data_IF_880503521463
#
_entry.id   IF_880503521463
#
_cell.length_a   1.000
_cell.length_b   1.000
_cell.length_c   1.000
_cell.angle_alpha   90.00
_cell.angle_beta   90.00
_cell.angle_gamma   90.00
#
_symmetry.space_group_name_H-M   'P 1'
#
loop_
_entity.id
_entity.type
_entity.pdbx_description
1 polymer ?
#
# COMPACT_ATOMS: atom_id res chain seq x y z
N UNK A 1 18.57 20.23 12.99
CA UNK A 1 19.45 20.04 14.99
C UNK A 1 21.27 19.41 14.18
N UNK A 2 21.68 20.09 14.98
CA UNK A 2 23.36 19.81 14.60
C UNK A 2 23.65 19.15 15.10
N UNK A 3 24.31 17.38 14.60
CA UNK A 3 25.01 16.49 15.14
C UNK A 3 26.51 16.43 15.01
N UNK A 4 27.21 16.81 16.58
CA UNK A 4 28.78 16.86 15.94
C UNK A 4 29.24 15.36 16.05
N UNK A 5 30.07 14.63 15.33
CA UNK A 5 30.62 13.53 15.29
C UNK A 5 32.22 14.14 15.32
N UNK A 6 32.83 13.89 16.85
CA UNK A 6 34.20 14.32 16.55
C UNK A 6 34.94 12.74 16.59
N UNK A 7 36.00 12.74 15.34
CA UNK A 7 36.68 11.81 15.61
C UNK A 7 38.07 12.58 15.25
N UNK A 8 39.08 11.57 15.86
CA UNK A 8 40.84 12.76 16.21
C UNK A 8 41.19 12.32 14.85
N UNK A 9 41.85 13.32 14.09
CA UNK A 9 42.36 13.28 13.32
C UNK A 9 42.14 13.63 11.60
N UNK A 10 40.62 13.73 11.77
CA UNK A 10 40.15 14.04 10.18
C UNK A 10 39.65 15.23 9.76
N UNK A 11 39.59 15.96 9.15
CA UNK A 11 39.23 17.83 8.32
C UNK A 11 38.06 17.48 8.94
N UNK A 12 37.21 18.67 9.80
CA UNK A 12 35.77 18.30 10.03
C UNK A 12 35.08 18.54 8.77
N UNK A 13 34.42 17.62 8.37
CA UNK A 13 33.21 18.03 7.45
C UNK A 13 31.75 18.32 8.27
N UNK A 14 31.58 19.77 8.29
CA UNK A 14 30.16 20.02 8.50
C UNK A 14 29.47 19.96 7.83
N UNK A 15 28.42 19.04 7.59
CA UNK A 15 27.30 18.24 6.98
C UNK A 15 26.27 19.48 7.41
N UNK A 16 25.83 20.41 6.81
CA UNK A 16 24.84 21.09 6.89
C UNK A 16 23.72 20.48 5.99
N UNK A 17 22.77 19.77 6.29
CA UNK A 17 21.51 19.35 5.82
C UNK A 17 21.10 20.67 6.27
N UNK A 18 20.59 21.30 5.18
CA UNK A 18 19.60 22.10 4.90
C UNK A 18 18.50 21.35 3.84
N UNK A 19 17.33 21.63 4.42
CA UNK A 19 16.33 20.66 3.33
C UNK A 19 15.87 22.32 2.69
N UNK A 20 15.91 21.42 1.09
CA UNK A 20 15.46 22.49 0.23
C UNK A 20 14.49 22.43 -0.17
N UNK A 21 13.45 23.81 0.01
CA UNK A 21 12.27 23.82 -0.44
C UNK A 21 11.96 24.24 -1.60
N UNK A 22 10.82 24.02 -2.53
CA UNK A 22 10.56 24.79 -3.11
C UNK A 22 8.80 25.11 -3.65
N UNK A 23 8.75 26.22 -4.60
CA UNK A 23 7.41 25.99 -5.04
C UNK A 23 6.53 24.76 -5.50
N UNK A 24 5.06 24.82 -5.28
CA UNK A 24 4.14 23.56 -5.44
C UNK A 24 4.34 23.24 -7.17
N UNK A 25 4.68 24.63 -8.01
CA UNK A 25 4.76 24.04 -9.51
C UNK A 25 5.89 23.61 -10.22
N UNK A 26 6.81 23.44 -9.14
CA UNK A 26 8.36 22.64 -9.45
C UNK A 26 8.47 21.20 -9.63
N UNK A 27 7.21 20.60 -8.97
CA UNK A 27 7.42 19.64 -8.78
C UNK A 27 7.99 18.00 -9.70
N UNK A 28 8.09 18.36 -10.93
CA UNK A 28 9.37 17.84 -12.25
C UNK A 28 10.38 18.06 -12.03
N UNK A 29 10.87 18.76 -11.44
CA UNK A 29 12.07 19.56 -10.88
C UNK A 29 12.37 18.76 -9.65
N UNK A 30 11.38 18.78 -8.51
CA UNK A 30 11.59 18.00 -7.19
C UNK A 30 12.31 16.02 -7.49
N UNK A 31 10.99 16.09 -8.37
CA UNK A 31 11.18 14.49 -8.81
C UNK A 31 12.18 14.01 -9.59
N UNK A 32 13.21 14.76 -10.48
CA UNK A 32 14.10 14.74 -11.10
C UNK A 32 15.50 14.49 -10.10
N UNK A 33 15.54 15.52 -8.94
CA UNK A 33 16.12 15.98 -8.31
C UNK A 33 16.37 14.61 -7.25
N UNK A 34 14.84 13.88 -6.51
CA UNK A 34 14.54 12.65 -5.75
C UNK A 34 15.52 12.18 -6.06
N UNK A 35 15.65 11.24 -7.57
CA UNK A 35 16.60 10.44 -8.14
C UNK A 35 18.00 10.35 -8.07
N UNK A 36 18.35 12.06 -7.78
CA UNK A 36 20.22 12.31 -7.12
C UNK A 36 20.40 12.46 -5.90
N UNK A 37 19.57 12.00 -5.15
CA UNK A 37 19.90 12.39 -3.47
C UNK A 37 20.63 11.02 -2.81
N UNK A 38 21.54 11.59 -2.23
CA UNK A 38 22.81 10.49 -1.53
C UNK A 38 21.34 9.26 -0.52
N UNK A 39 20.23 9.61 -0.59
CA UNK A 39 19.35 9.16 0.13
C UNK A 39 17.99 8.52 -0.50
N UNK A 40 17.38 7.84 -0.21
CA UNK A 40 15.96 7.49 -0.69
C UNK A 40 15.15 8.28 -0.34
N UNK A 41 13.89 8.67 -1.18
CA UNK A 41 13.07 9.54 -0.93
C UNK A 41 11.82 9.01 -0.95
N UNK A 42 11.08 9.04 -0.11
CA UNK A 42 9.48 7.81 -0.30
C UNK A 42 8.33 8.90 -0.44
N UNK A 43 8.66 10.82 -1.14
CA UNK A 43 7.41 10.80 -1.39
C UNK A 43 8.09 12.85 -1.72
N UNK A 44 6.80 13.32 -1.14
CA UNK A 44 6.72 15.09 -0.83
C UNK A 44 6.07 15.62 -0.03
N UNK A 45 7.01 16.31 0.54
CA UNK A 45 5.41 16.77 2.14
C UNK A 45 5.19 18.67 1.60
N UNK A 46 3.92 18.64 1.43
CA UNK A 46 3.42 19.76 1.16
C UNK A 46 3.13 21.03 2.56
N UNK A 47 4.23 22.00 2.87
CA UNK A 47 4.17 22.57 4.12
C UNK A 47 3.35 24.19 3.89
N UNK A 48 2.56 24.15 4.60
CA UNK A 48 1.57 25.73 4.21
C UNK A 48 2.66 27.04 4.35
N UNK A 49 2.51 27.54 3.94
CA UNK A 49 3.44 28.75 4.09
C UNK A 49 2.99 30.10 5.00
N UNK A 50 1.48 30.01 4.74
CA UNK A 50 1.30 31.33 5.59
C UNK A 50 0.53 30.50 6.91
N UNK A 51 0.85 29.59 7.07
CA UNK A 51 0.05 29.34 9.02
C UNK A 51 1.14 29.01 9.69
N UNK A 52 0.62 29.42 10.72
CA UNK A 52 1.79 29.70 12.00
C UNK A 52 1.75 28.29 12.42
N UNK A 53 2.29 27.73 13.16
CA UNK A 53 3.79 26.34 13.61
C UNK A 53 2.59 26.29 15.08
N UNK A 54 1.74 24.77 14.70
CA UNK A 54 0.83 24.13 15.66
C UNK A 54 1.42 22.77 16.44
N UNK A 55 1.45 22.95 17.44
CA UNK A 55 1.77 21.32 18.16
C UNK A 55 0.70 20.61 18.00
N UNK A 56 1.28 19.28 17.67
CA UNK A 56 0.63 17.95 17.68
C UNK A 56 0.39 18.51 16.35
N UNK A 57 -0.80 17.78 15.60
CA UNK A 57 -1.32 17.01 14.55
C UNK A 57 -2.04 18.34 13.50
N UNK A 58 -1.36 18.88 12.79
CA UNK A 58 -1.52 19.53 11.83
C UNK A 58 -2.41 19.19 10.70
N UNK A 59 -3.68 19.35 10.09
CA UNK A 59 -4.36 18.88 8.88
C UNK A 59 -3.68 19.72 7.59
N UNK A 60 -2.96 20.31 7.54
CA UNK A 60 -2.56 21.34 6.67
C UNK A 60 -1.29 21.40 6.23
N UNK A 61 -0.66 20.43 7.14
CA UNK A 61 0.47 19.84 6.41
C UNK A 61 0.35 18.56 5.80
N UNK A 62 0.75 18.15 4.53
CA UNK A 62 0.12 17.27 3.55
C UNK A 62 1.36 16.02 3.43
N UNK A 63 1.25 15.27 3.36
CA UNK A 63 2.39 14.05 2.84
C UNK A 63 1.70 13.36 1.56
N UNK A 64 2.29 13.12 0.65
CA UNK A 64 2.29 12.33 -0.83
C UNK A 64 3.26 11.54 -0.74
N UNK A 65 2.61 10.17 -0.68
CA UNK A 65 3.88 8.92 -1.16
C UNK A 65 2.96 8.36 -2.56
N UNK A 66 4.38 8.14 -3.28
CA UNK A 66 3.67 7.58 -4.35
C UNK A 66 2.75 5.76 -4.00
N UNK A 67 2.27 5.38 -4.47
CA UNK A 67 1.36 4.00 -4.10
C UNK A 67 1.86 2.98 -3.88
N UNK A 68 3.17 2.87 -4.76
CA UNK A 68 3.97 1.52 -4.46
C UNK A 68 4.60 1.74 -3.03
N UNK A 69 5.32 2.59 -2.56
CA UNK A 69 5.85 2.80 -1.55
C UNK A 69 4.98 2.81 -0.16
N UNK A 70 3.52 3.11 -0.61
CA UNK A 70 2.29 2.17 1.24
C UNK A 70 2.32 0.52 0.51
N UNK A 71 3.35 0.56 1.67
CA UNK A 71 3.18 -0.89 1.89
C UNK A 71 2.79 -1.37 3.12
N UNK A 72 2.44 -2.45 2.65
CA UNK A 72 1.69 -3.54 4.28
C UNK A 72 2.44 -4.82 4.39
N UNK A 73 2.87 -4.95 5.75
CA UNK A 73 3.03 -6.43 5.96
C UNK A 73 1.83 -7.53 6.22
N UNK A 74 1.61 -8.54 5.27
CA UNK A 74 1.05 -9.31 5.73
C UNK A 74 1.46 -11.05 6.15
N UNK A 75 0.99 -11.70 7.03
CA UNK A 75 1.69 -13.05 6.58
C UNK A 75 0.77 -13.87 5.65
N UNK A 76 1.80 -14.44 5.39
CA UNK A 76 1.23 -15.37 3.96
C UNK A 76 1.39 -16.69 4.35
N UNK A 77 -0.17 -18.03 4.13
CA UNK A 77 -0.12 -18.68 4.39
C UNK A 77 -0.32 -19.02 2.28
N UNK A 78 0.71 -20.26 2.46
CA UNK A 78 0.15 -21.20 1.34
C UNK A 78 -0.93 -22.23 1.16
N UNK A 79 -1.62 -21.77 -0.11
CA UNK A 79 -3.17 -22.70 -0.20
C UNK A 79 -2.77 -23.72 -1.13
N UNK A 80 -2.96 -24.96 -0.84
CA UNK A 80 -2.45 -25.95 -1.87
C UNK A 80 -3.65 -26.48 -2.78
N UNK A 81 -3.31 -27.43 -3.82
CA UNK A 81 -4.78 -28.63 -4.42
C UNK A 81 -4.26 -29.78 -3.12
N UNK A 82 -5.38 -30.80 -3.97
CA UNK A 82 -5.41 -31.99 -3.34
C UNK A 82 -4.04 -32.97 -3.52
N UNK A 83 -3.73 -32.48 -4.71
CA UNK A 83 -2.21 -33.41 -4.84
C UNK A 83 -1.21 -32.65 -4.39
N UNK A 84 -1.12 -31.68 -2.93
CA UNK A 84 -0.30 -30.72 -2.35
C UNK A 84 0.45 -30.00 -2.76
N UNK A 85 0.08 -29.59 -3.82
CA UNK A 85 0.71 -28.36 -4.74
C UNK A 85 -0.07 -27.39 -4.13
N UNK A 86 1.44 -25.90 -4.17
CA UNK A 86 1.07 -24.42 -3.44
C UNK A 86 0.24 -23.76 -5.05
N UNK A 87 -0.72 -23.77 -4.69
CA UNK A 87 -1.23 -23.15 -5.84
C UNK A 87 -1.78 -21.16 -5.44
N UNK A 88 -1.94 -20.83 -4.22
CA UNK A 88 -2.29 -19.71 -4.13
C UNK A 88 -2.04 -19.56 -2.73
N UNK A 89 -1.52 -18.13 -2.23
CA UNK A 89 -1.29 -17.32 -1.07
C UNK A 89 -2.23 -16.53 -0.13
N UNK A 90 -3.05 -17.10 1.17
CA UNK A 90 -3.60 -16.37 1.87
C UNK A 90 -3.46 -15.23 2.57
N UNK A 91 -3.58 -13.64 2.48
CA UNK A 91 -3.03 -12.73 3.35
C UNK A 91 -3.85 -12.62 4.89
N UNK A 92 -2.70 -12.57 6.07
CA UNK A 92 -3.44 -12.41 6.93
C UNK A 92 -2.99 -11.45 7.65
N UNK A 93 -3.92 -10.41 8.17
CA UNK A 93 -3.12 -9.57 9.32
C UNK A 93 -3.16 -9.54 10.60
N UNK A 94 -2.92 -8.85 11.12
CA UNK A 94 -3.16 -8.54 12.98
C UNK A 94 -4.32 -7.98 13.47
N UNK A 95 -5.03 -8.21 14.23
CA UNK A 95 -6.41 -8.01 15.00
C UNK A 95 -5.86 -8.22 16.51
N UNK A 96 -5.42 -7.26 17.32
CA UNK A 96 -5.82 -7.26 18.95
C UNK A 96 -4.83 -8.79 18.70
N UNK A 97 -3.60 -8.86 18.10
CA UNK A 97 -2.35 -9.69 18.25
C UNK A 97 -3.00 -11.30 17.65
N UNK A 98 -3.80 -10.84 16.76
CA UNK A 98 -4.10 -12.68 16.33
C UNK A 98 -4.43 -12.49 14.93
N UNK A 99 -4.17 -13.49 14.03
CA UNK A 99 -4.33 -13.46 12.49
C UNK A 99 -5.29 -13.44 11.94
N UNK A 100 -5.99 -13.12 11.37
CA UNK A 100 -7.05 -13.09 10.58
C UNK A 100 -6.76 -12.90 9.19
N UNK A 101 -7.75 -13.55 8.73
CA UNK A 101 -7.66 -13.77 7.28
C UNK A 101 -9.31 -12.61 7.14
N UNK A 102 -9.31 -11.88 5.75
CA UNK A 102 -10.56 -10.56 5.63
C UNK A 102 -10.37 -11.13 3.96
N UNK A 103 -10.10 -12.16 3.20
CA UNK A 103 -10.44 -12.33 1.73
C UNK A 103 -9.35 -11.58 0.93
N UNK A 104 -8.42 -11.48 1.40
CA UNK A 104 -7.00 -11.20 0.65
C UNK A 104 -6.14 -11.84 0.09
N UNK A 105 -5.83 -11.45 -1.30
CA UNK A 105 -4.78 -12.98 -1.43
C UNK A 105 -3.83 -12.33 -2.17
N UNK A 106 -2.75 -13.00 -2.03
CA UNK A 106 -1.54 -12.16 -2.92
C UNK A 106 -1.80 -12.90 -4.48
N UNK A 107 -1.10 -11.70 -5.07
CA UNK A 107 -1.17 -11.59 -6.70
C UNK A 107 0.01 -12.58 -7.05
N UNK A 108 -0.39 -13.37 -8.20
CA UNK A 108 1.01 -13.95 -8.75
C UNK A 108 1.57 -13.86 -9.72
N UNK A 109 2.38 -12.42 -9.01
CA UNK A 109 3.42 -11.63 -9.94
C UNK A 109 4.56 -11.35 -8.84
N UNK A 110 5.31 -10.35 -10.31
CA UNK A 110 6.73 -10.78 -9.15
C UNK A 110 7.60 -12.02 -9.38
N UNK A 111 9.11 -11.83 -9.03
CA UNK A 111 10.13 -13.29 -9.08
C UNK A 111 9.68 -13.64 -7.25
N UNK A 112 9.43 -12.91 -6.43
CA UNK A 112 9.17 -13.82 -5.32
C UNK A 112 7.83 -14.23 -4.99
N UNK A 113 6.80 -13.79 -5.60
CA UNK A 113 6.03 -15.14 -5.88
C UNK A 113 6.53 -16.26 -6.02
N UNK A 114 7.16 -16.60 -6.84
CA UNK A 114 7.60 -17.93 -7.67
C UNK A 114 9.00 -18.19 -6.27
N UNK A 115 9.55 -17.66 -5.45
CA UNK A 115 10.64 -17.41 -4.74
C UNK A 115 9.38 -18.44 -3.48
N UNK A 116 8.15 -17.72 -3.22
CA UNK A 116 7.12 -18.37 -2.12
C UNK A 116 6.70 -19.63 -2.43
N UNK A 117 6.34 -20.04 -3.61
CA UNK A 117 5.79 -21.06 -4.29
C UNK A 117 6.74 -22.25 -4.36
N UNK A 118 8.22 -22.02 -4.33
CA UNK A 118 9.49 -23.09 -4.22
C UNK A 118 9.34 -23.27 -3.06
N UNK A 119 9.33 -22.36 -1.77
CA UNK A 119 9.47 -22.72 -0.79
C UNK A 119 8.29 -23.28 -0.06
N UNK A 120 6.92 -23.13 -0.56
CA UNK A 120 5.47 -23.68 -0.24
C UNK A 120 5.70 -25.30 -0.40
N UNK A 121 6.90 -25.57 -1.66
CA UNK A 121 6.59 -27.01 -2.27
C UNK A 121 7.99 -27.90 -1.30
N UNK A 122 8.78 -26.73 -1.03
CA UNK A 122 9.51 -27.67 -0.03
C UNK A 122 9.33 -27.68 1.55
N UNK A 123 8.55 -26.98 2.37
CA UNK A 123 8.14 -26.69 3.12
C UNK A 123 6.80 -26.18 3.32
N UNK A 124 5.66 -26.39 4.37
CA UNK A 124 4.68 -26.08 4.77
C UNK A 124 4.99 -24.74 4.73
N UNK A 125 4.56 -23.54 4.23
CA UNK A 125 4.95 -22.50 4.49
C UNK A 125 3.23 -21.33 4.72
N UNK A 126 3.74 -21.36 5.98
CA UNK A 126 2.88 -20.47 7.08
C UNK A 126 3.01 -19.45 8.13
N UNK A 127 2.59 -18.96 8.16
CA UNK A 127 3.03 -17.23 9.10
C UNK A 127 4.67 -16.56 8.53
N UNK A 128 4.50 -16.61 7.43
CA UNK A 128 5.79 -15.69 6.76
C UNK A 128 5.13 -14.47 6.76
N UNK A 129 6.18 -13.32 7.06
CA UNK A 129 5.60 -11.98 6.91
C UNK A 129 6.26 -11.71 5.37
N UNK A 130 5.56 -11.06 5.01
CA UNK A 130 5.78 -10.98 3.55
C UNK A 130 5.33 -9.25 3.17
N UNK A 131 6.42 -8.16 3.30
CA UNK A 131 5.88 -6.95 2.66
C UNK A 131 5.20 -6.33 1.28
N UNK A 132 3.93 -6.31 1.25
CA UNK A 132 3.33 -6.28 -0.06
C UNK A 132 3.20 -4.42 -0.78
N UNK A 133 3.04 -3.87 -1.54
CA UNK A 133 2.40 -2.81 -2.09
C UNK A 133 0.90 -3.18 -2.83
N UNK A 134 0.31 -2.55 -3.32
CA UNK A 134 -0.69 -2.42 -4.03
C UNK A 134 -0.60 -2.39 -5.58
N UNK A 135 -0.93 -3.15 -6.55
CA UNK A 135 -0.75 -2.32 -7.83
C UNK A 135 -2.28 -2.39 -8.39
N UNK A 136 -3.08 -1.05 -8.85
CA UNK A 136 -4.49 -1.35 -9.14
C UNK A 136 -4.60 -1.25 -10.99
N UNK A 137 -3.48 -1.77 -11.19
CA UNK A 137 -3.57 -1.19 -13.35
C UNK A 137 -2.99 -3.07 -13.39
N UNK A 138 -3.12 -3.48 -14.84
CA UNK A 138 -2.71 -4.03 -15.91
C UNK A 138 -0.94 -4.02 -15.71
N UNK A 139 -0.53 -4.91 -15.77
CA UNK A 139 -0.27 -6.14 -15.75
C UNK A 139 -0.84 -7.45 -14.37
N UNK A 140 -0.91 -6.62 -13.71
CA UNK A 140 -1.46 -7.26 -12.60
C UNK A 140 -3.10 -7.56 -12.10
N UNK A 141 -3.14 -9.03 -11.72
CA UNK A 141 -4.08 -9.24 -11.22
C UNK A 141 -4.81 -10.58 -10.22
N UNK A 142 -5.52 -10.48 -9.32
CA UNK A 142 -5.62 -11.41 -8.03
C UNK A 142 -6.62 -12.89 -8.60
N UNK A 143 -6.27 -13.61 -8.65
CA UNK A 143 -6.83 -14.60 -8.40
C UNK A 143 -7.75 -14.91 -7.01
N UNK A 144 -9.04 -14.94 -7.16
CA UNK A 144 -9.72 -14.89 -5.84
C UNK A 144 -10.79 -16.32 -5.88
N UNK A 145 -10.72 -17.39 -5.61
CA UNK A 145 -10.45 -18.57 -5.57
C UNK A 145 -11.87 -18.10 -5.13
N UNK A 146 -13.21 -19.60 -5.71
CA UNK A 146 -14.79 -19.64 -5.59
C UNK A 146 -14.59 -21.02 -4.30
N UNK A 147 -15.57 -20.48 -3.58
CA UNK A 147 -15.83 -21.29 -2.11
C UNK A 147 -16.77 -22.49 -2.90
N UNK A 148 -16.36 -23.88 -2.32
CA UNK A 148 -16.64 -25.18 -3.19
C UNK A 148 -18.33 -24.86 -2.39
N UNK A 149 -19.18 -25.19 -3.08
CA UNK A 149 -20.66 -25.81 -2.70
C UNK A 149 -21.15 -26.96 -2.09
N UNK A 150 -22.12 -27.21 -1.64
CA UNK A 150 -22.66 -28.73 -0.69
C UNK A 150 -22.86 -29.30 -1.57
N UNK A 151 -23.06 -29.06 -3.10
CA UNK A 151 -23.58 -29.94 -3.79
C UNK A 151 -22.08 -30.44 -4.65
N UNK A 152 -20.89 -30.27 -4.21
CA UNK A 152 -19.96 -30.68 -4.79
C UNK A 152 -19.44 -32.47 -5.38
N UNK A 153 -19.58 -32.47 -6.19
CA UNK A 153 -19.41 -33.96 -6.85
C UNK A 153 -18.79 -34.77 -6.63
N UNK A 154 -17.18 -34.59 -5.27
CA UNK A 154 -15.87 -35.08 -5.20
C UNK A 154 -16.34 -36.26 -3.71
N UNK A 155 -15.65 -36.88 -4.08
CA UNK A 155 -15.74 -37.98 -2.96
C UNK A 155 -15.23 -37.22 -1.59
N UNK A 156 -15.34 -38.41 -0.22
CA UNK A 156 -15.10 -37.90 1.17
C UNK A 156 -13.34 -38.13 1.08
N UNK A 157 -13.06 -38.51 0.20
CA UNK A 157 -11.42 -39.14 -0.03
C UNK A 157 -10.88 -37.53 -0.40
N UNK A 158 -11.20 -36.82 -1.21
CA UNK A 158 -10.94 -35.97 -1.70
C UNK A 158 -10.72 -34.84 -0.70
N UNK A 159 -11.80 -34.51 -0.24
CA UNK A 159 -12.18 -33.71 1.05
C UNK A 159 -11.31 -33.96 2.05
N UNK A 160 -11.18 -34.82 2.35
CA UNK A 160 -10.30 -35.06 3.29
C UNK A 160 -8.52 -35.30 2.90
N UNK A 161 -8.18 -35.59 2.17
CA UNK A 161 -6.93 -34.85 1.02
C UNK A 161 -6.22 -33.30 1.23
N UNK A 162 -7.54 -32.64 0.84
CA UNK A 162 -8.00 -30.87 1.06
C UNK A 162 -7.46 -30.60 2.66
N UNK A 163 -8.34 -31.06 3.04
CA UNK A 163 -8.04 -31.16 4.78
C UNK A 163 -6.87 -30.78 5.54
N UNK A 164 -6.19 -32.03 5.11
CA UNK A 164 -4.58 -32.20 5.60
C UNK A 164 -4.06 -31.15 5.06
N UNK A 165 -3.73 -30.61 4.52
CA UNK A 165 -2.94 -29.87 3.37
C UNK A 165 -3.48 -28.38 3.99
N UNK A 166 -4.90 -27.72 4.05
CA UNK A 166 -5.17 -26.74 4.40
C UNK A 166 -5.85 -26.42 5.31
N UNK A 167 -5.92 -27.61 6.49
CA UNK A 167 -6.44 -27.44 8.21
C UNK A 167 -6.89 -26.41 8.89
N UNK A 168 -8.30 -26.13 8.86
CA UNK A 168 -8.95 -25.14 8.68
C UNK A 168 -9.51 -23.72 8.40
N UNK A 169 -8.96 -23.98 7.02
CA UNK A 169 -9.27 -23.10 5.89
C UNK A 169 -10.59 -23.68 5.37
N UNK A 170 -11.48 -22.43 4.43
CA UNK A 170 -12.81 -22.76 3.73
C UNK A 170 -12.30 -23.82 2.48
N UNK A 171 -13.31 -24.64 2.18
CA UNK A 171 -12.91 -25.49 1.07
C UNK A 171 -13.10 -24.71 -0.41
N UNK A 172 -11.85 -24.32 -0.72
CA UNK A 172 -11.98 -23.26 -1.97
C UNK A 172 -11.95 -24.28 -3.03
N UNK A 173 -12.54 -23.76 -4.00
CA UNK A 173 -12.01 -24.06 -5.32
C UNK A 173 -10.88 -23.27 -5.57
N UNK A 174 -9.41 -24.05 -6.08
CA UNK A 174 -8.23 -23.37 -6.59
C UNK A 174 -8.07 -23.03 -7.96
N UNK A 175 -8.58 -23.91 -8.73
CA UNK A 175 -9.31 -23.86 -9.80
C UNK A 175 -10.01 -23.05 -10.85
N UNK A 176 -11.34 -22.99 -9.85
CA UNK A 176 -12.51 -21.90 -10.49
C UNK A 176 -12.51 -20.55 -9.24
N UNK A 177 -12.33 -19.43 -9.85
CA UNK A 177 -12.45 -18.75 -9.47
C UNK A 177 -13.04 -17.45 -10.36
N UNK A 178 -12.20 -16.16 -9.37
CA UNK A 178 -12.47 -15.08 -10.43
C UNK A 178 -10.94 -14.28 -10.39
N UNK A 179 -10.76 -13.57 -11.77
CA UNK A 179 -9.49 -12.77 -11.77
C UNK A 179 -10.49 -11.44 -11.36
N UNK A 180 -9.50 -10.58 -10.17
CA UNK A 180 -9.96 -9.23 -10.03
C UNK A 180 -8.51 -8.22 -10.62
N UNK A 181 -8.92 -7.25 -11.42
CA UNK A 181 -8.29 -6.54 -11.57
C UNK A 181 -7.40 -5.66 -11.08
N UNK A 182 -6.31 -5.82 -10.37
CA UNK A 182 -5.29 -5.60 -9.41
C UNK A 182 -5.10 -6.26 -8.34
N UNK A 183 -3.99 -5.82 -7.29
CA UNK A 183 -3.81 -6.95 -6.54
C UNK A 183 -2.26 -6.66 -5.21
N UNK A 184 -2.28 -7.46 -4.49
CA UNK A 184 -1.26 -7.10 -3.58
C UNK A 184 0.21 -8.21 -3.72
N UNK A 185 1.11 -7.14 -5.04
CA UNK A 185 2.24 -7.79 -5.23
C UNK A 185 3.39 -7.24 -4.03
N UNK A 186 4.05 -9.11 -4.02
CA UNK A 186 4.95 -9.07 -2.28
C UNK A 186 6.20 -8.67 -3.09
N UNK A 187 6.83 -7.54 -2.56
CA UNK A 187 8.29 -7.14 -2.41
C UNK A 187 9.49 -7.72 -2.18
N UNK A 188 9.37 -8.09 -0.14
CA UNK A 188 10.31 -9.01 0.48
C UNK A 188 9.60 -9.51 1.82
N UNK A 189 10.87 -10.36 1.75
CA UNK A 189 10.33 -11.18 3.05
C UNK A 189 10.70 -10.76 4.24
N UNK A 190 9.95 -9.87 5.57
CA UNK A 190 10.23 -10.15 6.72
C UNK A 190 10.95 -10.81 7.75
N UNK A 191 11.83 -10.99 7.69
CA UNK A 191 12.16 -11.83 8.68
C UNK A 191 12.75 -11.10 10.68
N UNK A 192 12.35 -9.94 10.49
CA UNK A 192 13.26 -9.18 11.51
C UNK A 192 11.48 -8.96 12.16
N UNK A 193 9.80 -9.00 11.58
CA UNK A 193 8.91 -9.14 12.20
C UNK A 193 8.30 -10.31 12.50
N UNK A 194 7.43 -10.71 13.74
CA UNK A 194 6.90 -11.80 14.42
C UNK A 194 5.35 -11.89 14.07
N UNK A 195 4.70 -10.81 13.75
CA UNK A 195 3.45 -9.62 13.38
C UNK A 195 3.16 -9.30 12.10
N UNK A 196 2.53 -9.72 11.65
CA UNK A 196 1.46 -8.83 10.32
C UNK A 196 1.35 -7.17 10.86
N UNK A 197 1.05 -6.48 9.85
CA UNK A 197 0.53 -5.18 10.68
C UNK A 197 -0.69 -5.08 11.14
N UNK A 198 -2.03 -4.44 12.00
CA UNK A 198 -3.18 -4.17 12.45
C UNK A 198 -3.64 -3.78 11.17
N UNK A 199 -5.21 -4.02 11.28
CA UNK A 199 -5.72 -3.76 10.15
C UNK A 199 -6.18 -2.77 10.13
N UNK A 200 -5.98 -1.71 11.21
CA UNK A 200 -6.10 -0.24 10.68
C UNK A 200 -4.77 0.32 10.29
N UNK A 201 -3.87 -0.35 10.18
CA UNK A 201 -3.16 0.33 8.91
C UNK A 201 -2.67 -0.51 7.91
N UNK A 202 -3.43 -1.73 7.50
CA UNK A 202 -4.14 -2.05 6.12
C UNK A 202 -5.62 -0.96 5.68
N UNK A 203 -5.98 -0.41 6.45
CA UNK A 203 -6.96 0.44 6.06
C UNK A 203 -6.68 1.39 5.66
N UNK A 204 -6.28 2.15 6.40
CA UNK A 204 -5.05 3.49 6.16
C UNK A 204 -4.57 3.49 4.65
N UNK A 205 -3.64 2.12 4.40
CA UNK A 205 -3.43 2.17 3.29
C UNK A 205 -4.62 1.53 2.37
N UNK A 206 -5.46 0.83 2.42
CA UNK A 206 -6.40 0.97 1.21
C UNK A 206 -7.03 2.79 0.95
N UNK A 207 -7.30 3.21 2.11
CA UNK A 207 -7.95 4.65 2.26
C UNK A 207 -7.18 5.39 0.91
N UNK A 208 -5.94 5.37 1.12
CA UNK A 208 -4.96 5.80 0.57
C UNK A 208 -4.58 5.59 -1.06
N UNK A 209 -5.35 3.92 -1.34
CA UNK A 209 -5.43 3.77 -2.67
C UNK A 209 -6.20 4.18 -3.50
N UNK A 210 -7.77 4.11 -2.30
CA UNK A 210 -9.03 4.47 -3.16
C UNK A 210 -8.95 5.49 -3.60
N UNK A 211 -8.08 6.86 -2.66
CA UNK A 211 -8.30 8.14 -3.02
C UNK A 211 -7.22 8.30 -4.24
N UNK A 212 -6.45 7.69 -4.56
CA UNK A 212 -5.75 7.60 -6.12
C UNK A 212 -5.18 8.43 -6.69
N UNK A 213 -4.59 9.09 -5.64
CA UNK A 213 -3.61 10.45 -6.16
C UNK A 213 -1.78 10.31 -6.58
N UNK A 214 -2.09 9.96 -7.96
CA UNK A 214 -1.16 8.95 -8.86
C UNK A 214 0.02 11.22 -8.81
N UNK A 215 1.31 10.58 -8.87
CA UNK A 215 1.78 11.79 -9.43
C UNK A 215 1.36 12.75 -10.42
N UNK A 216 0.93 12.28 -11.49
CA UNK A 216 0.25 13.16 -12.58
C UNK A 216 -0.76 13.50 -12.10
N UNK A 217 -1.87 13.06 -11.41
CA UNK A 217 -2.62 13.91 -10.75
C UNK A 217 -2.65 15.13 -9.60
N UNK A 218 -1.45 14.92 -8.85
CA UNK A 218 -0.64 15.90 -8.59
C UNK A 218 -0.31 17.38 -9.56
N UNK A 219 0.49 17.06 -10.56
CA UNK A 219 0.99 17.81 -11.06
C UNK A 219 -0.25 18.36 -11.91
N UNK A 220 -0.99 17.97 -12.26
CA UNK A 220 -2.50 18.81 -12.88
C UNK A 220 -2.70 19.24 -12.11
N UNK A 221 -3.65 19.30 -10.73
CA UNK A 221 -3.73 20.15 -9.60
C UNK A 221 -2.97 21.47 -9.31
N UNK A 222 -1.77 21.21 -9.61
CA UNK A 222 -0.91 22.35 -9.09
C UNK A 222 -0.80 23.60 -10.05
N UNK A 223 -1.05 22.78 -11.75
CA UNK A 223 -1.30 23.40 -12.76
C UNK A 223 -2.66 24.12 -12.55
N UNK A 224 -3.61 23.61 -12.24
CA UNK A 224 -4.20 24.13 -12.41
C UNK A 224 -4.74 25.18 -11.10
N UNK A 225 -4.34 24.98 -10.03
CA UNK A 225 -3.86 26.11 -9.04
C UNK A 225 -2.77 27.22 -9.56
N UNK A 226 -2.10 26.80 -10.24
CA UNK A 226 -1.06 27.71 -11.15
C UNK A 226 -1.95 28.81 -12.09
N UNK A 227 -2.87 28.51 -12.69
CA UNK A 227 -3.80 29.14 -13.78
C UNK A 227 -5.10 29.91 -12.67
N UNK A 228 -5.70 29.35 -12.15
CA UNK A 228 -6.90 29.56 -11.50
C UNK A 228 -6.49 30.56 -10.20
N UNK A 229 -5.74 30.12 -9.37
CA UNK A 229 -5.80 30.27 -7.79
C UNK A 229 -6.98 29.91 -7.05
N UNK A 230 -6.73 30.01 -5.52
CA UNK A 230 -7.89 29.20 -5.00
C UNK A 230 -8.91 30.06 -5.42
N UNK A 231 -10.24 29.21 -5.69
CA UNK A 231 -11.51 29.47 -6.18
C UNK A 231 -11.94 28.84 -4.91
N UNK A 232 -12.53 29.86 -4.20
CA UNK A 232 -13.19 29.35 -3.33
C UNK A 232 -14.38 28.33 -2.90
N UNK A 233 -14.93 27.49 -2.55
CA UNK A 233 -16.26 26.82 -2.83
C UNK A 233 -17.58 27.94 -3.29
N UNK A 234 -17.16 28.75 -2.70
CA UNK A 234 -18.27 30.22 -2.71
C UNK A 234 -17.74 30.60 -4.10
N UNK A 235 -17.40 30.41 -4.66
CA UNK A 235 -17.04 31.38 -6.15
C UNK A 235 -17.86 30.18 -7.05
N UNK A 236 -17.48 29.18 -7.16
CA UNK A 236 -18.20 28.33 -8.03
C UNK A 236 -20.05 27.57 -7.87
N UNK A 237 -20.15 28.12 -7.30
CA UNK A 237 -21.46 27.95 -6.71
C UNK A 237 -22.09 29.52 -7.20
N UNK A 238 -23.25 29.26 -8.62
CA UNK A 238 -24.04 30.22 -8.75
C UNK A 238 -25.15 30.03 -7.54
N UNK A 239 -25.12 30.79 -6.81
CA UNK A 239 -26.76 30.80 -6.09
C UNK A 239 -28.01 31.24 -7.12
N UNK A 240 -28.87 30.57 -6.74
CA UNK A 240 -30.23 30.96 -7.54
C UNK A 240 -30.29 32.53 -7.53
N UNK A 241 -30.87 33.34 -8.30
CA UNK A 241 -31.33 34.65 -7.92
C UNK A 241 -31.78 35.52 -6.83
N UNK A 242 -32.68 34.38 -5.99
CA UNK A 242 -33.52 34.76 -4.84
C UNK A 242 -32.99 35.13 -3.80
N UNK A 243 -31.50 35.39 -3.70
CA UNK A 243 -30.69 35.62 -2.06
C UNK A 243 -30.03 36.89 -2.29
N UNK A 244 -30.48 37.47 -3.47
CA UNK A 244 -29.90 39.09 -3.63
C UNK A 244 -30.78 40.54 -3.06
N UNK A 245 -31.20 40.11 -1.85
CA UNK A 245 -32.43 41.06 -1.45
C UNK A 245 -32.45 40.80 -0.01
N UNK A 246 -31.72 41.35 0.84
CA UNK A 246 -31.75 42.79 2.71
C UNK A 246 -30.54 42.87 2.90
N UNK A 247 -29.67 43.44 2.54
CA UNK A 247 -28.97 44.34 3.53
C UNK A 247 -29.33 45.84 3.31
N UNK A 248 -30.16 46.66 3.65
CA UNK A 248 -30.79 48.21 3.92
C UNK A 248 -29.62 48.63 5.31
#
# INVERSE_FOLDING_TARGET
MCVYLQLPGCVAFVVFLFQDFFEIFDLLHIQRMALRLPHESDGIIFTPVNLPYATGTCRQLLKWKPPHLNTVDFSADALYDEQGVPRLFQLYIADHGVRVFKGEFLAPYGKLYKELLQMASSTRLSGTIVECFWFASPPVYTFVPSLRSAEDSRSDKEVCRWRAWNAAKPLYDVENGTWKEGGWVAERIRTDKSLPNSFQVMKKVQQSIDDSITFRTLLREAERYRIHGKKTVGEGCTLPPDHKKKAS
#
